data_IF_663919450029
#
_entry.id   IF_663919450029
#
_cell.length_a   1.000
_cell.length_b   1.000
_cell.length_c   1.000
_cell.angle_alpha   90.00
_cell.angle_beta   90.00
_cell.angle_gamma   90.00
#
_symmetry.space_group_name_H-M   'P 1'
#
loop_
_entity.id
_entity.type
_entity.pdbx_description
1 polymer ?
#
# COMPACT_ATOMS: atom_id res chain seq x y z
N UNK A 1 29.25 -12.04 -15.42
CA UNK A 1 28.67 -10.60 -15.81
C UNK A 1 29.78 -9.63 -15.47
N UNK A 2 29.73 -8.39 -16.41
CA UNK A 2 31.01 -7.29 -16.04
C UNK A 2 30.25 -6.21 -14.79
N UNK A 3 30.76 -5.94 -14.19
CA UNK A 3 30.31 -5.12 -12.53
C UNK A 3 29.63 -3.72 -13.17
N UNK A 4 30.11 -3.50 -13.89
CA UNK A 4 29.31 -2.13 -14.79
C UNK A 4 27.57 -2.35 -14.61
N UNK A 5 27.46 -3.85 -15.85
CA UNK A 5 26.18 -4.20 -15.96
C UNK A 5 25.29 -4.34 -15.05
N UNK A 6 25.82 -5.26 -13.97
CA UNK A 6 25.16 -5.26 -12.65
C UNK A 6 24.68 -4.45 -11.80
N UNK A 7 25.76 -3.35 -11.37
CA UNK A 7 25.23 -1.77 -11.03
C UNK A 7 24.45 -0.68 -11.69
N UNK A 8 24.06 -1.54 -13.18
CA UNK A 8 23.22 -0.22 -13.74
C UNK A 8 21.70 -1.01 -13.34
N UNK A 9 21.82 -2.83 -13.43
CA UNK A 9 20.38 -3.46 -13.48
C UNK A 9 20.07 -3.07 -11.73
N UNK A 10 21.31 -3.31 -10.98
CA UNK A 10 20.65 -3.05 -9.46
C UNK A 10 19.94 -1.53 -9.48
N UNK A 11 20.84 0.21 -9.74
CA UNK A 11 19.45 1.25 -9.84
C UNK A 11 18.39 1.01 -11.01
N UNK A 12 18.48 0.33 -11.58
CA UNK A 12 17.32 0.32 -12.64
C UNK A 12 15.78 -0.30 -11.38
N UNK A 13 16.25 -1.91 -11.28
CA UNK A 13 15.75 -2.47 -9.81
C UNK A 13 14.90 -1.26 -8.96
N UNK A 14 15.98 -1.00 -8.28
CA UNK A 14 16.02 0.48 -7.30
C UNK A 14 14.78 1.30 -7.53
N UNK A 15 15.48 1.73 -8.65
CA UNK A 15 14.42 3.03 -9.23
C UNK A 15 13.09 2.82 -9.29
N UNK A 16 12.87 1.46 -9.79
CA UNK A 16 11.63 0.83 -10.22
C UNK A 16 10.64 0.63 -8.95
N UNK A 17 11.41 -0.04 -7.79
CA UNK A 17 10.83 -0.36 -6.54
C UNK A 17 10.53 1.39 -6.41
N UNK A 18 10.95 2.15 -6.18
CA UNK A 18 10.67 3.24 -5.20
C UNK A 18 9.73 3.62 -6.44
N UNK A 19 9.13 3.80 -7.39
CA UNK A 19 8.11 4.58 -8.56
C UNK A 19 6.94 3.47 -8.06
N UNK A 20 7.04 2.45 -8.21
CA UNK A 20 5.81 1.39 -7.77
C UNK A 20 5.53 1.64 -6.38
N UNK A 21 5.95 2.06 -5.20
CA UNK A 21 5.70 2.06 -3.83
C UNK A 21 5.05 3.63 -3.74
N UNK A 22 5.60 4.65 -4.84
CA UNK A 22 4.84 5.91 -4.23
C UNK A 22 3.76 6.27 -5.23
N UNK A 23 3.41 4.94 -6.51
CA UNK A 23 2.07 5.19 -6.82
C UNK A 23 1.38 4.23 -6.34
N UNK A 24 1.54 3.47 -5.25
CA UNK A 24 0.87 2.18 -4.56
C UNK A 24 0.24 3.37 -3.19
N UNK A 25 1.42 3.68 -3.02
CA UNK A 25 0.95 5.27 -1.72
C UNK A 25 0.29 5.80 -1.88
N UNK A 26 -0.07 6.89 -3.32
CA UNK A 26 -0.94 7.56 -3.93
C UNK A 26 -2.24 7.06 -3.79
N UNK A 27 -2.04 6.04 -4.96
CA UNK A 27 -3.43 4.77 -4.87
C UNK A 27 -4.31 4.68 -3.87
N UNK A 28 -3.21 4.52 -2.19
CA UNK A 28 -3.86 4.40 -1.39
C UNK A 28 -4.37 5.77 -0.56
N UNK A 29 -3.98 6.80 -0.78
CA UNK A 29 -4.54 8.02 -0.93
C UNK A 29 -6.24 7.84 -1.39
N UNK A 30 -6.15 7.95 -2.12
CA UNK A 30 -6.83 8.19 -3.51
C UNK A 30 -8.47 7.15 -2.56
N UNK A 31 -8.15 6.36 -2.33
CA UNK A 31 -8.85 4.79 -2.12
C UNK A 31 -9.57 5.51 -0.58
N UNK A 32 -8.95 5.97 0.07
CA UNK A 32 -8.85 6.32 1.47
C UNK A 32 -9.84 7.75 1.47
N UNK A 33 -9.80 8.25 0.65
CA UNK A 33 -10.50 9.73 0.45
C UNK A 33 -11.80 9.23 -0.22
N UNK A 34 -11.93 8.05 -1.13
CA UNK A 34 -13.21 7.04 -1.48
C UNK A 34 -13.86 7.08 -0.52
N UNK A 35 -13.06 6.13 0.25
CA UNK A 35 -14.11 5.88 1.36
C UNK A 35 -14.56 6.90 2.55
N UNK A 36 -13.89 7.33 2.64
CA UNK A 36 -14.18 8.82 3.69
C UNK A 36 -15.51 9.15 3.09
N UNK A 37 -15.59 9.72 2.01
CA UNK A 37 -16.64 10.20 1.02
C UNK A 37 -17.88 9.05 1.06
N UNK A 38 -17.87 7.98 0.57
CA UNK A 38 -18.73 7.21 0.64
C UNK A 38 -19.12 7.18 2.27
N UNK A 39 -18.95 6.84 3.32
CA UNK A 39 -18.90 6.50 4.63
C UNK A 39 -20.14 7.80 5.02
N UNK A 40 -19.53 8.94 4.54
CA UNK A 40 -20.16 10.00 4.66
C UNK A 40 -21.49 9.99 3.83
N UNK A 41 -21.56 10.18 2.71
CA UNK A 41 -22.64 9.91 1.52
C UNK A 41 -23.82 9.42 2.25
N UNK A 42 -23.26 8.14 3.29
CA UNK A 42 -24.50 6.51 2.94
C UNK A 42 -25.81 7.73 4.19
N UNK A 43 -25.27 8.59 5.52
CA UNK A 43 -26.11 8.92 6.19
C UNK A 43 -27.05 10.09 5.64
N UNK A 44 -26.30 10.39 4.52
CA UNK A 44 -27.15 11.85 3.82
C UNK A 44 -28.18 11.36 3.29
N UNK A 45 -27.90 10.58 2.61
CA UNK A 45 -28.98 9.33 2.08
C UNK A 45 -30.38 9.43 3.03
N UNK A 46 -29.99 9.47 4.51
CA UNK A 46 -30.95 9.03 5.57
C UNK A 46 -31.66 11.12 5.86
N UNK A 47 -30.90 11.65 5.34
CA UNK A 47 -31.55 12.91 5.60
C UNK A 47 -32.39 13.31 4.95
N UNK A 48 -32.29 13.21 3.42
CA UNK A 48 -33.18 12.98 2.53
C UNK A 48 -34.55 12.72 2.36
N UNK A 49 -34.33 11.38 3.39
CA UNK A 49 -35.84 11.26 3.93
C UNK A 49 -36.82 11.83 4.84
N UNK A 50 -35.69 12.32 5.99
CA UNK A 50 -36.22 13.21 6.59
C UNK A 50 -36.46 14.56 6.43
N UNK A 51 -36.53 15.28 5.58
CA UNK A 51 -36.70 16.81 5.01
C UNK A 51 -38.20 16.86 5.20
N UNK A 52 -38.55 17.61 5.82
CA UNK A 52 -39.69 18.36 6.58
C UNK A 52 -40.98 18.70 4.91
N UNK A 53 -40.15 19.61 4.08
CA UNK A 53 -40.67 19.80 2.91
C UNK A 53 -41.41 18.94 1.75
N UNK A 54 -40.52 17.50 2.05
CA UNK A 54 -41.14 16.91 1.24
C UNK A 54 -42.52 16.59 1.19
N UNK A 55 -43.35 16.24 -0.24
CA UNK A 55 -44.44 15.70 -0.28
C UNK A 55 -44.21 14.43 -0.59
N UNK A 56 -45.23 13.83 -0.04
CA UNK A 56 -45.58 11.79 0.04
C UNK A 56 -45.10 11.27 -1.41
N UNK A 57 -46.15 11.95 -2.66
CA UNK A 57 -45.30 11.28 -3.80
C UNK A 57 -43.68 11.62 -4.43
N UNK A 58 -43.14 12.90 -3.82
CA UNK A 58 -41.95 13.36 -3.95
C UNK A 58 -40.84 12.53 -3.23
N UNK A 59 -41.50 11.98 -1.73
CA UNK A 59 -40.63 10.53 -1.41
C UNK A 59 -40.76 9.45 -1.80
N UNK A 60 -41.90 8.41 -1.62
CA UNK A 60 -42.39 7.63 -2.95
C UNK A 60 -41.22 7.67 -3.75
N UNK A 61 -41.23 8.56 -4.73
CA UNK A 61 -40.66 8.62 -6.28
C UNK A 61 -39.33 8.36 -5.45
N UNK A 62 -38.48 9.31 -5.05
CA UNK A 62 -37.35 9.41 -4.15
C UNK A 62 -36.66 8.34 -3.43
N UNK A 63 -37.58 7.30 -2.94
CA UNK A 63 -37.30 6.30 -2.44
C UNK A 63 -36.35 4.90 -2.64
N UNK A 64 -36.43 4.85 -4.53
CA UNK A 64 -35.64 4.07 -4.85
C UNK A 64 -34.28 4.80 -5.06
N UNK A 65 -34.32 6.20 -5.29
CA UNK A 65 -33.14 6.80 -5.73
C UNK A 65 -31.96 6.75 -4.34
N UNK A 66 -32.56 6.92 -3.05
CA UNK A 66 -32.14 7.26 -1.72
C UNK A 66 -31.53 5.14 -1.53
N UNK A 67 -31.88 4.47 -1.55
CA UNK A 67 -31.87 3.33 -1.80
C UNK A 67 -30.21 2.94 -2.29
N UNK A 68 -30.71 3.18 -3.92
CA UNK A 68 -29.24 2.89 -4.78
C UNK A 68 -28.54 4.15 -4.29
N UNK A 69 -28.46 4.86 -3.61
CA UNK A 69 -27.27 6.21 -3.36
C UNK A 69 -26.59 5.48 -1.86
N UNK A 70 -27.54 4.72 -0.95
CA UNK A 70 -26.82 4.21 0.08
C UNK A 70 -26.13 2.69 -0.98
N UNK A 71 -26.78 1.91 -1.71
CA UNK A 71 -26.19 0.79 -1.90
C UNK A 71 -24.84 1.15 -2.52
N UNK A 72 -24.71 2.50 -3.23
CA UNK A 72 -23.42 2.87 -3.91
C UNK A 72 -22.38 3.07 -2.90
N UNK A 73 -22.66 3.83 -2.05
CA UNK A 73 -21.89 3.51 -0.59
C UNK A 73 -21.13 2.91 -0.22
N UNK A 74 -22.11 1.68 0.37
CA UNK A 74 -21.86 0.35 0.43
C UNK A 74 -20.89 -0.39 -0.51
N UNK A 75 -20.98 -0.54 -1.59
CA UNK A 75 -20.69 -1.01 -3.02
C UNK A 75 -18.81 -0.35 -3.25
N UNK A 76 -18.65 1.32 -2.75
CA UNK A 76 -17.73 1.83 -2.67
C UNK A 76 -16.89 1.74 -1.64
N UNK A 77 -17.07 1.28 -0.42
CA UNK A 77 -16.50 0.63 1.12
C UNK A 77 -15.96 -0.72 0.77
N UNK A 78 -16.60 -1.19 0.02
CA UNK A 78 -16.17 -2.70 -0.57
C UNK A 78 -15.01 -2.73 -1.33
N UNK A 79 -15.36 -2.14 -2.46
CA UNK A 79 -14.40 -1.93 -3.68
C UNK A 79 -13.11 -1.53 -3.28
N UNK A 80 -13.53 -0.43 -2.06
CA UNK A 80 -11.70 0.21 -1.75
C UNK A 80 -11.12 -0.40 -0.54
N UNK A 81 -11.97 -1.92 -0.27
CA UNK A 81 -11.28 -2.76 0.94
C UNK A 81 -10.08 -3.56 0.02
N UNK A 82 -10.88 -4.07 -1.46
CA UNK A 82 -10.28 -5.10 -1.93
C UNK A 82 -9.39 -4.87 -2.81
N UNK A 83 -9.32 -3.44 -3.07
CA UNK A 83 -8.50 -2.63 -3.96
C UNK A 83 -7.34 -2.05 -2.61
N UNK A 84 -7.36 -2.05 -1.83
CA UNK A 84 -6.45 -1.47 -0.75
C UNK A 84 -5.54 -2.61 -0.06
N UNK A 85 -5.97 -4.08 -0.31
CA UNK A 85 -5.59 -4.93 -0.06
C UNK A 85 -4.51 -5.63 -1.46
N UNK A 86 -4.70 -5.80 -2.54
CA UNK A 86 -4.36 -5.40 -3.80
C UNK A 86 -2.87 -4.61 -3.98
N UNK A 87 -3.24 -3.28 -3.54
CA UNK A 87 -2.29 -1.89 -3.38
C UNK A 87 -0.98 -2.64 -2.67
N UNK A 88 -1.56 -2.80 -1.49
CA UNK A 88 -1.08 -3.52 -0.69
C UNK A 88 0.13 -4.33 -0.63
N UNK A 89 -0.12 -5.13 -1.42
CA UNK A 89 0.54 -6.56 -1.93
C UNK A 89 1.33 -5.98 -2.93
N UNK A 90 0.86 -4.85 -3.68
CA UNK A 90 1.77 -4.83 -4.61
C UNK A 90 3.07 -3.93 -4.35
N UNK A 91 2.54 -3.13 -3.05
CA UNK A 91 3.71 -2.03 -2.25
C UNK A 91 4.13 -3.12 -1.31
N UNK A 92 4.37 -4.16 -1.19
CA UNK A 92 5.35 -5.01 -0.44
C UNK A 92 6.03 -5.41 -1.67
N UNK A 93 5.57 -5.98 -2.53
CA UNK A 93 6.48 -6.22 -3.68
C UNK A 93 7.31 -5.19 -4.24
N UNK A 94 7.28 -4.16 -4.46
CA UNK A 94 7.60 -2.93 -4.53
C UNK A 94 8.86 -2.69 -3.56
N UNK A 95 8.74 -2.89 -2.51
CA UNK A 95 9.92 -3.16 -1.31
C UNK A 95 10.87 -3.81 -1.14
N UNK A 96 10.25 -5.30 -1.94
CA UNK A 96 10.99 -6.62 -1.75
C UNK A 96 12.04 -6.18 -2.85
N UNK A 97 11.61 -5.34 -4.48
CA UNK A 97 12.39 -4.79 -5.62
C UNK A 97 13.45 -3.87 -5.21
N UNK A 98 12.86 -3.36 -4.41
CA UNK A 98 13.50 -1.65 -4.03
C UNK A 98 14.94 -2.19 -3.09
N UNK A 99 14.62 -3.19 -2.23
CA UNK A 99 15.76 -3.75 -1.71
C UNK A 99 16.71 -4.97 -1.83
N UNK A 100 16.27 -5.35 -3.34
CA UNK A 100 16.72 -6.24 -4.02
C UNK A 100 17.99 -5.68 -4.86
N UNK A 101 17.21 -4.41 -5.26
CA UNK A 101 18.16 -3.45 -6.21
C UNK A 101 19.01 -2.60 -5.29
N UNK A 102 19.09 -2.28 -4.01
CA UNK A 102 19.98 -2.26 -3.27
C UNK A 102 20.91 -3.12 -2.92
N UNK A 103 20.56 -4.60 -2.36
CA UNK A 103 21.74 -5.46 -1.81
C UNK A 103 22.04 -6.11 -2.93
N UNK A 104 22.46 -6.26 -4.05
CA UNK A 104 22.79 -6.44 -5.05
C UNK A 104 24.34 -6.07 -5.14
N UNK A 105 24.48 -4.70 -5.34
CA UNK A 105 25.68 -4.43 -5.24
C UNK A 105 26.31 -4.07 -3.96
N UNK A 106 25.85 -4.37 -2.65
CA UNK A 106 26.55 -3.78 -1.86
C UNK A 106 27.67 -5.24 -0.88
N UNK A 107 27.87 -6.02 -1.68
CA UNK A 107 28.83 -7.15 -1.35
C UNK A 107 28.56 -8.30 -0.19
N UNK A 108 27.20 -8.36 0.29
CA UNK A 108 26.90 -9.02 1.69
C UNK A 108 27.13 -10.24 0.89
N UNK A 109 27.42 -11.36 1.89
CA UNK A 109 27.15 -12.71 1.79
C UNK A 109 25.41 -12.96 1.51
N UNK A 110 25.32 -13.74 0.74
CA UNK A 110 24.10 -14.61 0.28
C UNK A 110 22.77 -14.45 1.41
N UNK A 111 24.02 -15.43 2.13
CA UNK A 111 22.80 -15.24 3.91
C UNK A 111 22.47 -14.53 4.44
N UNK A 112 23.34 -13.09 4.06
CA UNK A 112 22.91 -11.99 4.89
C UNK A 112 22.04 -11.31 4.14
N UNK A 113 22.04 -11.04 2.50
CA UNK A 113 21.44 -10.76 1.49
C UNK A 113 19.98 -11.08 1.98
N UNK A 114 19.56 -12.69 1.71
CA UNK A 114 18.30 -13.23 2.40
C UNK A 114 17.65 -12.99 3.63
N UNK A 115 18.29 -12.59 4.76
CA UNK A 115 17.86 -12.31 5.91
C UNK A 115 17.39 -11.01 5.48
N UNK A 116 18.04 -9.93 5.05
CA UNK A 116 17.87 -8.60 4.90
C UNK A 116 16.55 -8.79 4.32
N UNK A 117 16.51 -9.35 3.12
CA UNK A 117 15.04 -9.61 2.31
C UNK A 117 13.82 -10.10 2.52
N UNK A 118 13.97 -10.92 3.78
CA UNK A 118 13.07 -11.15 4.58
C UNK A 118 12.41 -10.66 6.05
N UNK A 119 12.68 -8.95 6.43
CA UNK A 119 12.83 -8.39 7.16
C UNK A 119 11.36 -7.44 6.82
N UNK A 120 10.75 -7.81 8.06
CA UNK A 120 9.29 -6.61 8.47
C UNK A 120 9.54 -5.60 7.13
N UNK A 121 8.52 -4.63 6.75
CA UNK A 121 8.72 -3.35 6.41
C UNK A 121 8.30 -2.33 7.50
N UNK A 122 8.45 -1.65 8.16
CA UNK A 122 7.87 -0.53 9.13
C UNK A 122 7.33 0.56 8.56
N UNK A 123 7.55 1.20 7.10
CA UNK A 123 6.88 2.48 6.60
C UNK A 123 7.35 3.20 6.58
N UNK A 124 9.19 3.13 7.46
CA UNK A 124 9.75 4.25 7.60
C UNK A 124 11.25 4.11 7.04
N UNK A 125 12.02 2.84 6.71
CA UNK A 125 13.23 2.75 6.31
C UNK A 125 13.11 1.04 5.07
N UNK A 126 13.98 1.30 4.46
CA UNK A 126 13.99 0.44 3.62
C UNK A 126 13.73 -1.00 4.24
N UNK A 127 14.61 -1.10 5.29
CA UNK A 127 15.19 -2.82 6.00
C UNK A 127 14.67 -2.90 7.58
N UNK A 128 13.52 -1.81 8.25
CA UNK A 128 13.17 -1.42 8.92
C UNK A 128 14.27 -0.97 10.46
N UNK A 129 13.70 -0.89 11.47
CA UNK A 129 14.36 -0.47 12.64
C UNK A 129 15.69 -0.98 13.01
N UNK A 130 15.29 -2.81 12.53
CA UNK A 130 16.27 -4.00 13.41
C UNK A 130 17.06 -4.15 12.35
N UNK A 131 17.59 -3.44 11.24
CA UNK A 131 18.51 -3.82 10.12
C UNK A 131 20.24 -3.61 10.62
N UNK A 132 20.13 -2.70 11.59
CA UNK A 132 21.69 -2.46 12.30
C UNK A 132 22.06 -3.45 13.16
N UNK A 133 21.35 -3.99 13.71
CA UNK A 133 21.29 -4.86 14.62
C UNK A 133 21.49 -6.05 14.32
N UNK A 134 20.85 -6.69 13.81
CA UNK A 134 21.21 -8.15 12.89
C UNK A 134 22.05 -7.88 12.00
N UNK A 135 22.74 -6.75 11.16
CA UNK A 135 23.95 -6.39 10.75
C UNK A 135 25.05 -7.19 11.67
N UNK A 136 25.12 -6.26 12.89
CA UNK A 136 26.33 -6.29 13.84
C UNK A 136 25.83 -7.70 14.09
N UNK A 137 25.17 -8.29 14.49
CA UNK A 137 24.70 -9.59 14.81
C UNK A 137 25.79 -10.76 13.54
N UNK A 138 25.30 -10.63 12.38
CA UNK A 138 25.94 -11.58 11.12
C UNK A 138 26.96 -11.22 11.42
N UNK A 139 27.85 -9.65 11.29
CA UNK A 139 28.79 -9.84 11.60
C UNK A 139 30.17 -10.47 12.60
N UNK A 140 29.40 -10.43 14.09
CA UNK A 140 29.89 -10.96 15.18
C UNK A 140 29.86 -12.46 15.41
N UNK A 141 29.11 -12.99 14.67
CA UNK A 141 29.01 -14.57 14.05
C UNK A 141 29.86 -15.12 13.20
N UNK A 142 30.39 -14.22 12.37
CA UNK A 142 31.17 -14.45 11.31
C UNK A 142 33.07 -13.90 11.73
N UNK A 143 33.13 -13.32 12.86
CA UNK A 143 34.52 -12.41 13.27
C UNK A 143 35.06 -13.87 14.05
N UNK A 144 34.31 -15.12 14.35
CA UNK A 144 34.66 -15.86 15.15
C UNK A 144 35.46 -17.15 14.92
N UNK A 145 35.86 -17.08 13.62
CA UNK A 145 37.01 -17.77 12.65
C UNK A 145 37.89 -17.19 12.46
#
# INVERSE_FOLDING_TARGET
MPAALLQREARQLDAAGRRMFASCSASLRSINTSCVLARFSHPLWDCVKSLPSLPEDALTALTPLIRDGQQFARITVRAGMDTTDSVGRLMAVSVAIHRRGWLVPSNFSATVQDALLDMLFDGKSLFGAHADSALRCFRDSHGRD
#
